data_IF_385998158555
#
_entry.id   IF_385998158555
#
_cell.length_a   1.000
_cell.length_b   1.000
_cell.length_c   1.000
_cell.angle_alpha   90.00
_cell.angle_beta   90.00
_cell.angle_gamma   90.00
#
_symmetry.space_group_name_H-M   'P 1'
#
loop_
_entity.id
_entity.type
_entity.pdbx_description
1 polymer ?
#
# COMPACT_ATOMS: atom_id res chain seq x y z
N UNK A 1 -5.64 18.68 -23.65
CA UNK A 1 -5.52 17.18 -24.16
C UNK A 1 -4.71 16.58 -24.10
N UNK A 2 -3.37 16.90 -23.50
CA UNK A 2 -2.57 16.14 -22.70
C UNK A 2 -2.76 15.24 -21.63
N UNK A 3 -3.82 15.75 -20.61
CA UNK A 3 -4.49 14.98 -19.87
C UNK A 3 -5.30 13.78 -20.34
N UNK A 4 -6.30 13.91 -21.08
CA UNK A 4 -6.57 12.89 -22.51
C UNK A 4 -6.32 11.89 -22.59
N UNK A 5 -4.80 12.32 -23.12
CA UNK A 5 -4.25 11.78 -23.77
C UNK A 5 -3.53 10.68 -22.92
N UNK A 6 -2.66 11.22 -21.65
CA UNK A 6 -2.35 10.28 -20.77
C UNK A 6 -3.03 9.41 -19.64
N UNK A 7 -4.89 9.70 -19.79
CA UNK A 7 -5.78 8.89 -18.95
C UNK A 7 -5.69 7.68 -20.28
N UNK A 8 -6.14 8.00 -21.73
CA UNK A 8 -5.84 7.02 -23.21
C UNK A 8 -4.60 5.83 -22.76
N UNK A 9 -3.67 6.69 -22.47
CA UNK A 9 -2.21 5.62 -22.47
C UNK A 9 -1.97 5.17 -21.16
N UNK A 10 -2.99 5.23 -19.97
CA UNK A 10 -2.82 4.94 -18.66
C UNK A 10 -3.70 3.76 -18.90
N UNK A 11 -4.97 3.68 -19.65
CA UNK A 11 -6.02 2.75 -19.30
C UNK A 11 -5.58 1.72 -20.86
N UNK A 12 -5.08 2.33 -21.60
CA UNK A 12 -4.54 1.05 -22.91
C UNK A 12 -3.15 0.21 -21.73
N UNK A 13 -2.50 0.99 -21.74
CA UNK A 13 -1.30 0.24 -20.56
C UNK A 13 -1.60 -1.01 -19.70
N UNK A 14 -2.89 -0.28 -18.68
CA UNK A 14 -3.07 -1.65 -17.74
C UNK A 14 -4.22 -2.63 -18.58
N UNK A 15 -4.44 -2.55 -19.63
CA UNK A 15 -5.30 -3.40 -20.73
C UNK A 15 -4.04 -4.68 -20.63
N UNK A 16 -2.95 -4.05 -21.66
CA UNK A 16 -1.84 -4.48 -21.78
C UNK A 16 -1.07 -5.69 -21.21
N UNK A 17 -1.17 -4.87 -19.71
CA UNK A 17 -0.37 -5.39 -18.54
C UNK A 17 -1.51 -6.89 -18.43
N UNK A 18 -2.71 -6.47 -18.55
CA UNK A 18 -3.69 -7.58 -18.21
C UNK A 18 -3.33 -8.61 -19.13
N UNK A 19 -3.47 -8.56 -20.69
CA UNK A 19 -3.04 -8.93 -21.17
C UNK A 19 -2.12 -10.15 -21.12
N UNK A 20 -0.68 -9.52 -21.04
CA UNK A 20 0.70 -9.71 -21.02
C UNK A 20 0.15 -11.01 -19.19
N UNK A 21 -0.31 -10.88 -18.54
CA UNK A 21 -0.09 -11.49 -17.53
C UNK A 21 -1.38 -13.08 -17.83
N UNK A 22 -2.46 -12.57 -18.65
CA UNK A 22 -3.13 -13.77 -18.87
C UNK A 22 -2.16 -14.52 -20.44
N UNK A 23 -1.30 -14.18 -21.02
CA UNK A 23 -0.35 -14.69 -22.10
C UNK A 23 0.54 -15.27 -21.44
N UNK A 24 0.56 -15.08 -19.77
CA UNK A 24 2.00 -16.35 -19.06
C UNK A 24 1.82 -17.45 -19.00
N UNK A 25 2.76 -18.38 -19.91
CA UNK A 25 2.75 -19.99 -20.02
C UNK A 25 2.40 -20.43 -18.45
N UNK A 26 1.60 -21.25 -18.36
CA UNK A 26 1.31 -22.09 -17.03
C UNK A 26 2.67 -22.67 -16.46
N UNK A 27 3.28 -22.88 -16.85
CA UNK A 27 4.52 -23.40 -16.81
C UNK A 27 5.55 -22.61 -16.03
N UNK A 28 5.71 -21.68 -16.51
CA UNK A 28 6.24 -20.63 -15.51
C UNK A 28 5.29 -20.08 -14.06
N UNK A 29 4.53 -20.43 -14.00
CA UNK A 29 3.70 -19.97 -12.85
C UNK A 29 3.90 -21.04 -11.68
N UNK A 30 4.14 -22.24 -11.83
CA UNK A 30 4.16 -23.43 -11.44
C UNK A 30 5.19 -23.56 -10.84
N UNK A 31 6.10 -22.73 -11.15
CA UNK A 31 7.38 -22.32 -10.11
C UNK A 31 6.93 -21.72 -8.74
N UNK A 32 7.80 -22.79 -7.94
CA UNK A 32 6.66 -23.11 -6.54
C UNK A 32 7.40 -21.33 -6.06
N UNK A 33 8.45 -20.54 -6.30
CA UNK A 33 8.83 -19.13 -6.05
C UNK A 33 8.24 -18.01 -6.40
N UNK A 34 7.57 -18.00 -7.78
CA UNK A 34 6.53 -17.31 -8.75
C UNK A 34 5.38 -17.62 -7.86
N UNK A 35 5.37 -18.74 -7.68
CA UNK A 35 3.44 -18.39 -7.35
C UNK A 35 3.70 -18.28 -5.45
N UNK A 36 4.78 -18.01 -4.96
CA UNK A 36 5.05 -17.68 -3.24
C UNK A 36 4.93 -16.15 -3.40
N UNK A 37 5.82 -15.73 -4.25
CA UNK A 37 5.77 -13.88 -4.90
C UNK A 37 4.55 -13.40 -4.94
N UNK A 38 3.83 -14.36 -6.36
CA UNK A 38 2.41 -13.66 -6.66
C UNK A 38 1.88 -13.32 -5.46
N UNK A 39 1.47 -14.25 -4.66
CA UNK A 39 0.46 -14.25 -3.11
C UNK A 39 1.32 -13.34 -2.39
N UNK A 40 2.35 -13.04 -1.97
CA UNK A 40 2.60 -12.02 -1.46
C UNK A 40 3.11 -10.20 -1.67
N UNK A 41 3.24 -10.61 -3.05
CA UNK A 41 3.36 -8.90 -3.71
C UNK A 41 1.79 -7.99 -3.29
N UNK A 42 0.49 -8.30 -3.17
CA UNK A 42 -0.69 -7.61 -2.84
C UNK A 42 -0.38 -7.20 -1.31
N UNK A 43 0.33 -7.83 -0.28
CA UNK A 43 0.29 -7.33 0.76
C UNK A 43 1.69 -6.69 0.98
N UNK A 44 2.78 -6.86 0.24
CA UNK A 44 4.10 -6.72 0.16
C UNK A 44 3.84 -5.10 -0.38
N UNK A 45 3.23 -4.51 -1.32
CA UNK A 45 3.13 -3.58 -2.35
C UNK A 45 2.55 -2.34 -1.39
N UNK A 46 1.39 -2.95 -0.84
CA UNK A 46 0.09 -2.50 0.75
C UNK A 46 1.42 -1.73 1.39
N UNK A 47 2.05 -2.79 1.86
CA UNK A 47 3.12 -2.18 3.09
C UNK A 47 3.60 -1.55 2.57
N UNK A 48 4.69 -1.55 1.75
CA UNK A 48 5.33 -0.25 1.08
C UNK A 48 4.93 0.79 0.52
N UNK A 49 3.44 0.86 0.11
CA UNK A 49 2.86 2.27 0.04
C UNK A 49 2.32 3.03 0.93
N UNK A 50 2.17 2.24 2.49
CA UNK A 50 1.76 2.65 3.54
C UNK A 50 2.81 3.45 4.05
N UNK A 51 4.21 2.67 4.11
CA UNK A 51 5.22 2.97 4.48
C UNK A 51 5.79 4.20 3.40
N UNK A 52 5.64 4.15 2.43
CA UNK A 52 6.35 5.82 1.69
C UNK A 52 4.87 6.45 1.54
N UNK A 53 3.77 6.68 1.85
CA UNK A 53 2.43 7.28 2.41
C UNK A 53 2.75 8.13 3.79
N UNK A 54 3.44 7.28 4.89
CA UNK A 54 3.73 7.69 6.12
C UNK A 54 5.38 8.51 6.32
N UNK A 55 5.73 7.92 5.83
CA UNK A 55 7.48 8.35 6.10
C UNK A 55 8.19 9.51 4.91
N UNK A 56 7.35 9.57 3.70
CA UNK A 56 7.82 10.18 2.34
C UNK A 56 7.14 11.51 1.90
N UNK A 57 7.56 12.63 2.13
CA UNK A 57 7.32 13.99 1.69
C UNK A 57 7.49 14.48 0.31
N UNK A 58 7.76 14.02 -0.67
CA UNK A 58 8.32 14.35 -1.70
C UNK A 58 9.66 13.45 -2.09
N UNK A 59 11.13 14.23 -1.46
CA UNK A 59 11.89 13.54 -1.73
C UNK A 59 12.94 13.85 0.09
N UNK A 60 11.58 14.00 0.98
CA UNK A 60 12.72 14.20 2.73
C UNK A 60 11.63 12.81 3.47
N UNK A 61 12.41 12.14 3.97
CA UNK A 61 11.81 11.91 5.22
C UNK A 61 10.98 12.50 6.17
N UNK A 62 10.04 12.66 6.18
CA UNK A 62 9.38 13.51 7.27
C UNK A 62 8.65 12.63 8.39
N UNK A 63 8.86 12.72 10.03
CA UNK A 63 8.47 11.90 10.48
C UNK A 63 7.36 12.90 10.86
N UNK A 64 6.03 12.20 10.26
CA UNK A 64 5.34 13.11 10.36
C UNK A 64 4.22 12.94 11.23
N UNK A 65 3.06 13.40 11.76
CA UNK A 65 1.63 12.78 12.99
C UNK A 65 1.54 11.53 12.44
N UNK A 66 1.28 11.30 11.12
CA UNK A 66 1.06 9.89 10.71
C UNK A 66 1.79 8.24 11.10
N UNK A 67 2.76 8.59 11.51
CA UNK A 67 3.89 7.53 12.04
C UNK A 67 3.88 7.34 13.29
N UNK A 68 2.79 8.44 14.24
CA UNK A 68 3.48 8.24 15.46
C UNK A 68 1.44 7.55 15.84
N UNK A 69 0.54 7.60 14.82
CA UNK A 69 -0.72 7.17 14.54
C UNK A 69 -0.69 5.03 13.87
N UNK A 70 0.15 5.30 13.43
CA UNK A 70 0.26 4.19 12.53
C UNK A 70 1.06 3.16 13.30
N UNK A 71 2.01 3.70 14.76
CA UNK A 71 2.58 2.80 15.37
C UNK A 71 2.19 2.37 16.47
N UNK A 72 0.53 3.57 17.21
CA UNK A 72 -0.55 3.34 18.15
C UNK A 72 -1.30 2.48 17.12
N UNK A 73 -1.66 2.21 16.30
CA UNK A 73 -2.34 1.46 15.35
C UNK A 73 -1.56 0.00 15.90
N UNK A 74 -0.72 -0.21 15.80
CA UNK A 74 -0.01 -1.73 15.74
C UNK A 74 0.06 -2.02 16.91
N UNK A 75 0.26 -0.91 17.85
CA UNK A 75 -0.05 -1.40 19.58
C UNK A 75 -1.02 -2.06 19.87
N UNK A 76 -2.26 -1.52 19.28
CA UNK A 76 -3.63 -1.52 19.69
C UNK A 76 -3.88 -2.92 19.04
N UNK A 77 -3.30 -3.10 17.33
CA UNK A 77 -3.35 -4.25 17.24
C UNK A 77 -2.90 -5.86 17.29
N UNK A 78 -1.82 -5.64 18.64
CA UNK A 78 -0.92 -6.20 19.17
C UNK A 78 -1.91 -7.11 20.16
N UNK A 79 -2.13 -5.86 20.89
CA UNK A 79 -3.29 -6.22 21.91
C UNK A 79 -4.58 -6.62 21.76
N UNK A 80 -4.47 -6.93 20.49
CA UNK A 80 -5.78 -7.95 19.71
C UNK A 80 -6.74 -7.19 19.77
N UNK A 81 -7.29 -5.46 20.05
CA UNK A 81 -8.16 -4.95 19.70
C UNK A 81 -9.02 -5.29 18.79
N UNK A 82 -10.74 -4.45 18.72
CA UNK A 82 -10.93 -4.71 17.54
C UNK A 82 -10.83 -4.00 16.09
N UNK A 83 -11.02 -3.94 15.13
CA UNK A 83 -10.78 -3.68 14.07
C UNK A 83 -10.94 -1.75 14.10
N UNK A 84 -12.20 -1.74 14.79
CA UNK A 84 -12.57 -0.27 14.47
C UNK A 84 -11.73 0.48 15.56
N UNK A 85 -11.60 -0.44 16.74
CA UNK A 85 -10.93 0.36 18.05
C UNK A 85 -9.62 0.81 17.62
N UNK A 86 -8.80 -0.24 16.66
CA UNK A 86 -7.53 0.05 16.03
C UNK A 86 -7.73 1.20 14.96
N UNK A 87 -8.20 1.27 14.64
CA UNK A 87 -8.50 2.59 13.66
C UNK A 87 -8.86 3.62 14.58
N UNK A 88 -9.86 3.46 15.58
CA UNK A 88 -9.65 5.13 16.05
C UNK A 88 -8.81 5.64 16.89
N UNK A 89 -7.71 4.32 17.66
CA UNK A 89 -6.91 4.94 18.47
C UNK A 89 -5.96 5.49 17.33
N UNK A 90 -5.59 4.93 16.09
CA UNK A 90 -4.85 5.23 14.97
C UNK A 90 -5.25 7.00 14.49
N UNK A 91 -6.42 7.34 14.30
CA UNK A 91 -7.23 8.46 13.84
C UNK A 91 -7.16 9.51 15.45
N UNK A 92 -7.17 8.97 16.60
CA UNK A 92 -7.24 9.99 17.62
C UNK A 92 -5.58 10.44 17.92
N UNK A 93 -4.66 9.22 17.78
CA UNK A 93 -3.30 9.90 17.63
C UNK A 93 -2.92 10.62 16.98
N UNK A 94 -2.99 10.42 15.76
CA UNK A 94 -2.60 10.99 14.33
C UNK A 94 -3.03 12.91 15.05
N UNK A 95 -4.09 12.62 14.94
CA UNK A 95 -5.26 13.65 15.24
C UNK A 95 -4.52 14.67 16.28
N UNK A 96 -4.24 14.17 17.47
CA UNK A 96 -3.31 15.19 18.73
C UNK A 96 -2.47 15.35 18.39
N UNK A 97 -1.32 14.48 18.26
CA UNK A 97 -0.11 14.95 17.33
C UNK A 97 0.08 15.60 16.62
N UNK A 98 -1.44 16.15 15.35
CA UNK A 98 -0.49 17.30 14.65
C UNK A 98 -1.54 18.77 15.18
N UNK A 99 -2.08 18.44 16.29
CA UNK A 99 -2.94 19.60 17.09
C UNK A 99 -1.80 19.99 17.77
N UNK A 100 -1.10 19.72 18.31
CA UNK A 100 0.19 20.42 19.10
C UNK A 100 1.28 20.89 17.73
#
# INVERSE_FOLDING_TARGET
MSTWIAIGVTAAGCYLAKLLGLSVPAGALERPAVRRLAALLPVALLAALTAQQTFGDGQHLVLDARAAGLGAAAVALVLRAPFLVVVAVAVVVTAGVRAL
#
